data_IF_399898056101
#
_entry.id   IF_399898056101
#
_cell.length_a   1.000
_cell.length_b   1.000
_cell.length_c   1.000
_cell.angle_alpha   90.00
_cell.angle_beta   90.00
_cell.angle_gamma   90.00
#
_symmetry.space_group_name_H-M   'P 1'
#
loop_
_entity.id
_entity.type
_entity.pdbx_description
1 polymer ?
#
# COMPACT_ATOMS: atom_id res chain seq x y z
N UNK A 1 44.75 29.25 30.73
CA UNK A 1 44.59 29.96 29.69
C UNK A 1 43.44 28.51 28.61
N UNK A 2 42.86 28.19 29.33
CA UNK A 2 41.37 28.64 29.52
C UNK A 2 40.29 28.65 28.35
N UNK A 3 39.74 27.43 27.95
CA UNK A 3 38.17 27.00 28.28
C UNK A 3 37.31 27.99 28.33
N UNK A 4 36.47 27.97 27.41
CA UNK A 4 35.19 28.21 27.53
C UNK A 4 34.51 26.93 26.63
N UNK A 5 34.40 26.39 27.40
CA UNK A 5 32.46 25.51 27.78
C UNK A 5 31.66 26.51 28.72
N UNK A 6 30.37 27.15 28.10
CA UNK A 6 29.05 27.28 28.42
C UNK A 6 28.16 27.53 27.58
N UNK A 7 26.98 27.02 27.25
CA UNK A 7 26.09 26.85 28.24
C UNK A 7 25.17 25.47 28.26
N UNK A 8 25.33 24.66 29.67
CA UNK A 8 24.05 23.53 29.84
C UNK A 8 23.45 25.05 30.33
N UNK A 9 22.03 24.42 30.65
CA UNK A 9 21.17 24.31 31.31
C UNK A 9 19.59 24.38 31.11
N UNK A 10 19.17 23.20 31.47
CA UNK A 10 17.60 23.62 31.44
C UNK A 10 16.52 23.11 30.82
N UNK A 11 16.57 21.86 30.43
CA UNK A 11 14.40 21.15 30.80
C UNK A 11 13.65 22.17 30.75
N UNK A 12 12.89 22.44 29.91
CA UNK A 12 11.21 21.87 30.19
C UNK A 12 10.63 21.69 29.26
N UNK A 13 9.78 20.63 29.22
CA UNK A 13 8.33 20.39 28.69
C UNK A 13 7.88 21.42 27.31
N UNK A 14 7.28 21.21 26.53
CA UNK A 14 6.14 21.71 25.85
C UNK A 14 5.60 21.16 24.75
N UNK A 15 4.89 20.36 25.01
CA UNK A 15 3.80 19.30 24.01
C UNK A 15 3.20 20.44 23.07
N UNK A 16 2.68 19.96 22.17
CA UNK A 16 1.99 20.33 20.94
C UNK A 16 2.32 20.86 19.61
N UNK A 17 1.86 20.72 18.71
CA UNK A 17 0.58 19.78 18.38
C UNK A 17 1.24 18.41 17.78
N UNK A 18 -0.10 17.33 17.69
CA UNK A 18 -0.14 16.51 17.28
C UNK A 18 -0.82 16.98 15.97
N UNK A 19 -0.14 16.90 14.68
CA UNK A 19 -0.78 16.59 13.64
C UNK A 19 -2.07 16.00 13.65
N UNK A 20 -3.41 16.98 13.07
CA UNK A 20 -4.63 16.13 13.27
C UNK A 20 -4.74 15.41 12.66
N UNK A 21 -5.59 14.16 12.51
CA UNK A 21 -5.91 13.01 11.35
C UNK A 21 -6.34 13.82 10.17
N UNK A 22 -6.10 13.79 9.34
CA UNK A 22 -6.26 13.91 8.05
C UNK A 22 -7.70 12.88 7.64
N UNK A 23 -8.95 13.29 8.19
CA UNK A 23 -10.08 13.14 8.05
C UNK A 23 -10.69 13.23 6.25
N UNK A 24 -10.51 12.06 5.73
CA UNK A 24 -11.00 12.44 3.91
C UNK A 24 -12.61 11.37 4.59
N UNK A 25 -13.72 12.69 4.11
CA UNK A 25 -14.56 12.12 4.29
C UNK A 25 -15.03 11.18 3.18
N UNK A 26 -15.81 10.10 2.77
CA UNK A 26 -16.28 9.42 1.84
C UNK A 26 -18.12 9.72 2.05
N UNK A 27 -18.47 9.74 1.13
CA UNK A 27 -20.25 10.35 0.99
C UNK A 27 -20.73 9.31 1.37
N UNK A 28 -20.46 8.79 2.49
CA UNK A 28 -21.57 8.19 3.57
C UNK A 28 -21.38 8.13 4.67
N UNK A 29 -20.03 9.33 5.07
CA UNK A 29 -19.86 9.73 6.68
C UNK A 29 -19.23 8.98 7.80
N UNK A 30 -18.92 7.73 6.91
CA UNK A 30 -18.30 6.92 8.24
C UNK A 30 -16.67 6.89 8.31
N UNK A 31 -16.12 7.01 9.52
CA UNK A 31 -14.72 7.46 9.76
C UNK A 31 -14.33 6.10 9.71
N UNK A 32 -13.71 5.86 8.60
CA UNK A 32 -12.73 4.81 8.54
C UNK A 32 -11.44 4.70 9.44
N UNK A 33 -11.53 3.61 10.71
CA UNK A 33 -10.75 4.02 11.38
C UNK A 33 -9.80 3.01 10.72
N UNK A 34 -7.91 3.35 9.87
CA UNK A 34 -7.10 2.44 9.72
C UNK A 34 -6.35 2.12 10.81
N UNK A 35 -5.83 0.64 10.58
CA UNK A 35 -5.05 0.28 11.66
C UNK A 35 -3.55 0.67 11.17
N UNK A 36 -3.16 1.36 12.52
CA UNK A 36 -1.91 2.71 12.22
C UNK A 36 -0.55 1.73 11.22
N UNK A 37 -0.39 0.04 11.08
CA UNK A 37 0.39 0.09 10.28
C UNK A 37 -0.10 -0.04 8.46
N UNK A 38 -1.11 0.53 8.47
CA UNK A 38 -1.41 0.39 6.74
C UNK A 38 -1.11 2.24 6.53
N UNK A 39 -1.06 2.73 7.94
CA UNK A 39 -1.08 4.56 7.64
C UNK A 39 0.82 4.87 7.60
N UNK A 40 1.28 4.26 6.97
CA UNK A 40 2.89 4.45 6.99
C UNK A 40 2.89 5.77 5.77
N UNK A 41 3.01 6.33 7.42
CA UNK A 41 3.00 8.80 6.84
C UNK A 41 4.50 9.09 6.59
N UNK A 42 5.46 7.73 6.86
CA UNK A 42 6.62 8.14 6.05
C UNK A 42 6.69 7.80 4.56
N UNK A 43 6.26 9.31 3.58
CA UNK A 43 6.20 9.38 2.13
C UNK A 43 8.33 8.88 1.69
N UNK A 44 8.30 7.70 1.55
CA UNK A 44 9.31 6.93 1.47
C UNK A 44 9.19 6.56 0.09
N UNK A 45 9.35 6.75 -1.01
CA UNK A 45 10.45 6.96 -2.64
C UNK A 45 9.99 5.20 -2.89
N UNK A 46 9.47 4.71 -2.63
CA UNK A 46 9.29 3.64 -3.74
C UNK A 46 7.45 3.42 -4.07
N UNK A 47 6.93 4.58 -4.58
CA UNK A 47 5.84 4.33 -5.25
C UNK A 47 5.88 3.48 -6.16
N UNK A 48 5.49 2.09 -6.25
CA UNK A 48 5.77 1.26 -7.15
C UNK A 48 4.65 2.29 -8.35
N UNK A 49 5.75 2.88 -9.11
CA UNK A 49 6.01 3.66 -10.36
C UNK A 49 4.90 2.84 -11.74
N UNK A 50 3.48 2.92 -11.48
CA UNK A 50 2.55 2.91 -12.11
C UNK A 50 0.74 2.63 -11.64
N UNK A 51 0.90 2.81 -10.29
CA UNK A 51 -0.62 2.25 -9.34
C UNK A 51 -0.80 3.88 -8.67
N UNK A 52 -1.82 4.37 -8.45
CA UNK A 52 -2.49 5.10 -7.80
C UNK A 52 -2.48 5.05 -5.85
N UNK A 53 -3.16 5.76 -5.61
CA UNK A 53 -3.03 5.55 -4.12
C UNK A 53 -4.46 5.19 -4.14
N UNK A 54 -5.35 5.09 -4.56
CA UNK A 54 -6.60 4.40 -4.59
C UNK A 54 -6.41 2.91 -4.55
N UNK A 55 -5.60 2.91 -5.95
CA UNK A 55 -5.24 1.19 -6.46
C UNK A 55 -4.63 0.72 -5.25
N UNK A 56 -3.58 0.98 -4.66
CA UNK A 56 -3.03 0.37 -3.36
C UNK A 56 -3.92 0.62 -2.53
N UNK A 57 -4.91 1.25 -2.10
CA UNK A 57 -5.50 0.72 -1.24
C UNK A 57 -6.98 -0.04 -1.35
N UNK A 58 -7.19 -0.13 -2.61
CA UNK A 58 -8.00 -1.37 -3.25
C UNK A 58 -7.65 -2.69 -2.99
N UNK A 59 -6.04 -2.82 -3.64
CA UNK A 59 -5.23 -4.10 -3.46
C UNK A 59 -4.97 -4.38 -2.06
N UNK A 60 -4.64 -3.75 -1.32
CA UNK A 60 -4.96 -3.75 -0.09
C UNK A 60 -6.02 -4.37 0.71
N UNK A 61 -6.88 -4.10 0.30
CA UNK A 61 -8.75 -4.43 0.53
C UNK A 61 -8.81 -5.91 0.48
N UNK A 62 -8.30 -5.94 -1.11
CA UNK A 62 -8.59 -7.20 -1.77
C UNK A 62 -7.85 -8.25 -0.95
N UNK A 63 -6.54 -7.67 -0.87
CA UNK A 63 -5.83 -8.81 -0.45
C UNK A 63 -6.43 -9.06 1.28
N UNK A 64 -6.71 -8.27 1.74
CA UNK A 64 -7.20 -8.92 2.97
C UNK A 64 -8.41 -9.60 3.22
N UNK A 65 -9.03 -9.37 1.97
CA UNK A 65 -10.51 -10.56 2.19
C UNK A 65 -10.01 -11.60 1.28
N UNK A 66 -9.29 -12.05 0.49
CA UNK A 66 -8.91 -13.59 -0.28
C UNK A 66 -8.34 -14.20 0.46
N UNK A 67 -8.24 -15.32 0.46
CA UNK A 67 -7.71 -16.49 0.60
C UNK A 67 -6.36 -16.43 -0.38
N UNK A 68 -6.62 -16.92 -1.44
CA UNK A 68 -5.99 -16.88 -2.79
C UNK A 68 -6.17 -15.67 -3.92
N UNK A 69 -4.89 -14.94 -4.07
CA UNK A 69 -4.92 -13.84 -4.67
C UNK A 69 -4.35 -13.87 -6.03
N UNK A 70 -4.85 -14.17 -6.82
CA UNK A 70 -4.62 -14.15 -8.48
C UNK A 70 -4.33 -12.80 -9.15
N UNK A 71 -3.08 -12.27 -9.66
CA UNK A 71 -2.39 -11.57 -10.03
C UNK A 71 -3.69 -10.43 -11.34
N UNK A 72 -4.26 -11.70 -11.79
CA UNK A 72 -5.41 -11.20 -12.78
C UNK A 72 -6.68 -10.71 -12.99
N UNK A 73 -6.89 -11.60 -11.63
CA UNK A 73 -8.18 -11.46 -10.76
C UNK A 73 -8.06 -9.53 -9.88
N UNK A 74 -7.08 -9.44 -9.39
CA UNK A 74 -6.62 -8.61 -8.69
C UNK A 74 -6.87 -7.40 -9.90
N UNK A 75 -6.18 -7.35 -10.70
CA UNK A 75 -5.80 -6.07 -11.90
C UNK A 75 -7.53 -6.07 -12.49
N UNK A 76 -8.50 -7.05 -12.66
CA UNK A 76 -9.84 -6.97 -12.80
C UNK A 76 -10.83 -6.40 -12.19
N UNK A 77 -10.59 -6.30 -10.50
CA UNK A 77 -11.01 -6.22 -9.71
C UNK A 77 -10.31 -4.43 -9.21
N UNK A 78 -9.43 -3.75 -9.74
CA UNK A 78 -9.13 -2.53 -9.64
C UNK A 78 -9.55 -1.92 -10.63
N UNK A 79 -10.10 -2.51 -11.89
CA UNK A 79 -11.26 -2.06 -13.32
C UNK A 79 -12.24 -1.42 -13.02
N UNK A 80 -12.98 -2.75 -12.28
CA UNK A 80 -14.38 -2.61 -11.71
C UNK A 80 -14.77 -1.99 -10.58
N UNK A 81 -14.28 -2.19 -9.50
CA UNK A 81 -14.29 -1.62 -8.40
C UNK A 81 -13.50 -0.20 -7.98
N UNK A 82 -12.16 -0.16 -8.22
CA UNK A 82 -11.75 1.29 -8.15
C UNK A 82 -11.67 2.07 -9.46
N UNK A 83 -12.42 1.51 -10.72
CA UNK A 83 -12.70 2.11 -11.66
C UNK A 83 -11.69 2.77 -12.28
N UNK A 84 -10.66 1.91 -12.39
CA UNK A 84 -9.10 2.25 -12.91
C UNK A 84 -9.86 2.06 -14.40
N UNK A 85 -8.86 2.72 -15.26
CA UNK A 85 -9.03 2.78 -17.08
C UNK A 85 -8.60 1.80 -17.63
N UNK A 86 -9.58 0.63 -18.06
CA UNK A 86 -8.97 -0.45 -18.82
C UNK A 86 -8.29 -0.40 -20.25
N UNK A 87 -6.84 0.18 -19.65
CA UNK A 87 -5.69 0.28 -21.07
C UNK A 87 -5.04 -0.79 -21.30
N UNK A 88 -4.80 -1.61 -22.65
CA UNK A 88 -4.45 -2.73 -22.64
C UNK A 88 -2.93 -2.65 -24.05
N UNK A 89 -2.46 -3.29 -24.12
CA UNK A 89 -1.05 -3.11 -25.11
C UNK A 89 -1.84 -3.73 -26.27
N UNK A 90 -1.46 -3.52 -27.69
CA UNK A 90 -1.45 -4.24 -28.65
C UNK A 90 -1.77 -6.10 -28.60
N UNK A 91 -0.94 -6.64 -27.31
CA UNK A 91 -1.18 -7.35 -27.06
C UNK A 91 -2.59 -7.78 -26.54
N UNK A 92 -3.40 -7.40 -26.33
CA UNK A 92 -4.57 -7.16 -25.11
C UNK A 92 -4.18 -7.62 -23.94
N UNK A 93 -3.09 -7.19 -23.71
CA UNK A 93 -2.67 -7.61 -21.99
C UNK A 93 -2.80 -6.30 -21.26
N UNK A 94 -3.44 -6.30 -19.90
CA UNK A 94 -3.89 -5.16 -19.22
C UNK A 94 -2.43 -4.12 -18.79
N UNK A 95 -2.62 -3.21 -19.28
CA UNK A 95 -0.84 -2.09 -18.62
C UNK A 95 -1.31 -2.06 -17.24
N UNK A 96 -2.29 -2.40 -16.32
CA UNK A 96 -1.98 -1.93 -14.85
C UNK A 96 -1.23 -3.57 -14.32
N UNK A 97 -1.28 -4.39 -15.25
CA UNK A 97 -0.88 -5.86 -15.00
C UNK A 97 0.36 -6.20 -14.25
N UNK A 98 1.63 -5.44 -14.65
CA UNK A 98 2.79 -5.12 -14.28
C UNK A 98 2.69 -4.61 -13.09
N UNK A 99 2.27 -3.87 -12.72
CA UNK A 99 2.42 -2.88 -11.60
C UNK A 99 1.57 -3.66 -10.79
N UNK A 100 0.55 -4.44 -10.92
CA UNK A 100 -0.16 -5.24 -9.38
C UNK A 100 0.60 -6.27 -9.45
N UNK A 101 1.21 -7.03 -9.96
CA UNK A 101 2.91 -7.82 -9.84
C UNK A 101 3.50 -7.45 -8.40
N UNK A 102 4.08 -5.89 -9.45
CA UNK A 102 4.95 -5.65 -8.43
C UNK A 102 4.12 -4.85 -6.79
N UNK A 103 3.91 -4.69 -6.79
CA UNK A 103 2.64 -4.43 -5.63
C UNK A 103 2.42 -6.16 -5.51
N UNK A 104 2.11 -6.84 -5.70
CA UNK A 104 2.10 -7.81 -4.75
C UNK A 104 3.45 -8.33 -3.93
N UNK A 105 5.04 -8.39 -4.78
CA UNK A 105 5.82 -8.70 -4.52
C UNK A 105 6.45 -8.30 -3.18
N UNK A 106 5.60 -6.42 -3.23
CA UNK A 106 5.95 -5.70 -2.09
C UNK A 106 5.22 -6.21 -1.23
N UNK A 107 3.84 -6.73 -1.23
CA UNK A 107 3.39 -7.19 0.07
C UNK A 107 3.99 -8.67 0.75
N UNK A 108 4.70 -9.40 -0.08
CA UNK A 108 4.95 -10.78 0.08
C UNK A 108 6.44 -10.35 0.77
N UNK A 109 7.37 -9.29 0.32
CA UNK A 109 8.30 -8.94 0.97
C UNK A 109 8.13 -8.05 2.82
N UNK A 110 7.01 -7.87 2.51
CA UNK A 110 6.74 -7.57 3.55
C UNK A 110 5.73 -8.46 4.72
N UNK A 111 5.58 -9.79 4.44
CA UNK A 111 5.25 -10.66 4.85
C UNK A 111 4.01 -11.69 5.16
N UNK A 112 3.20 -10.12 4.12
CA UNK A 112 1.32 -10.44 4.41
C UNK A 112 1.46 -11.45 3.24
N UNK A 113 1.17 -11.85 2.30
CA UNK A 113 1.41 -12.68 1.21
C UNK A 113 2.24 -13.57 0.63
N UNK A 114 2.11 -14.91 0.08
CA UNK A 114 3.22 -16.07 -0.07
C UNK A 114 3.09 -16.38 -1.33
N UNK A 115 3.65 -16.39 -2.50
CA UNK A 115 3.16 -16.68 -3.49
C UNK A 115 3.61 -18.30 -3.53
N UNK A 116 2.69 -18.80 -3.82
CA UNK A 116 2.68 -20.33 -4.75
C UNK A 116 2.76 -20.91 -5.84
N UNK A 117 2.83 -20.17 -7.04
CA UNK A 117 2.46 -20.69 -7.63
C UNK A 117 3.08 -18.96 -8.85
N UNK A 118 3.72 -19.53 -10.07
CA UNK A 118 4.20 -18.88 -11.37
C UNK A 118 4.02 -19.21 -12.20
N UNK A 119 2.98 -18.79 -13.45
CA UNK A 119 3.21 -19.45 -14.35
C UNK A 119 3.77 -18.45 -15.39
N UNK A 120 5.03 -17.61 -15.03
CA UNK A 120 6.02 -17.44 -15.90
C UNK A 120 5.50 -15.71 -15.92
N UNK A 121 5.29 -14.93 -17.37
CA UNK A 121 4.37 -13.73 -17.84
C UNK A 121 2.85 -13.65 -17.85
N UNK A 122 2.43 -14.99 -17.62
CA UNK A 122 0.84 -15.18 -17.91
C UNK A 122 0.38 -14.95 -15.97
N UNK A 123 0.41 -15.46 -15.34
CA UNK A 123 -0.40 -15.39 -13.94
C UNK A 123 0.61 -15.55 -12.60
N UNK A 124 0.19 -14.96 -11.84
CA UNK A 124 0.95 -15.32 -10.47
C UNK A 124 -0.39 -15.06 -9.61
N UNK A 125 0.12 -16.29 -8.91
CA UNK A 125 -1.06 -16.62 -7.97
C UNK A 125 0.07 -16.74 -6.32
N UNK A 126 -1.07 -16.38 -5.19
CA UNK A 126 -0.30 -15.60 -4.08
C UNK A 126 -1.38 -16.49 -2.86
N UNK A 127 -1.06 -16.75 -1.74
CA UNK A 127 -1.97 -17.09 -0.45
C UNK A 127 -1.57 -15.93 0.81
N UNK A 128 -2.86 -15.66 0.61
CA UNK A 128 -2.71 -14.72 1.99
C UNK A 128 -2.02 -15.40 3.21
N UNK A 129 -1.28 -14.96 4.31
CA UNK A 129 -0.51 -15.26 4.92
C UNK A 129 -1.39 -15.52 6.47
N UNK A 130 -2.34 -14.65 6.32
CA UNK A 130 -3.67 -14.43 7.68
C UNK A 130 -3.99 -16.24 7.72
N UNK A 131 -4.26 -16.77 6.28
CA UNK A 131 -5.34 -18.05 5.74
C UNK A 131 -4.07 -19.31 5.57
N UNK A 132 -2.88 -19.32 6.10
CA UNK A 132 -1.98 -19.84 6.25
C UNK A 132 -1.66 -20.82 7.12
#
# INVERSE_FOLDING_TARGET
MDQLSLFEVGSNLESTNAAAPTSFENKKGIAIEYPQYLVDTRRTDERISGLTFVEMEGLNWYVENETEIRASEAAEYLITECKTPKISYSTDKLKIYPYVCMYLEYLRKKNIVVLIASRGTYERIYKNVKFC
#
